data_IF_199296543807
#
_entry.id   IF_199296543807
#
_cell.length_a   1.000
_cell.length_b   1.000
_cell.length_c   1.000
_cell.angle_alpha   90.00
_cell.angle_beta   90.00
_cell.angle_gamma   90.00
#
_symmetry.space_group_name_H-M   'P 1'
#
loop_
_entity.id
_entity.type
_entity.pdbx_description
1 polymer ?
#
# COMPACT_ATOMS: atom_id res chain seq x y z
N UNK A 1 2.09 14.26 -22.08
CA UNK A 1 2.51 13.82 -20.03
C UNK A 1 4.31 13.15 -20.38
N UNK A 2 5.10 13.92 -20.18
CA UNK A 2 6.27 13.63 -20.11
C UNK A 2 6.74 12.25 -19.37
N UNK A 3 7.69 11.65 -20.06
CA UNK A 3 8.04 10.27 -19.03
C UNK A 3 8.84 10.92 -17.43
N UNK A 4 9.12 11.70 -17.20
CA UNK A 4 10.00 12.38 -16.24
C UNK A 4 8.63 12.57 -14.99
N UNK A 5 6.99 13.51 -15.97
CA UNK A 5 6.21 13.70 -15.45
C UNK A 5 5.32 12.35 -14.57
N UNK A 6 5.65 11.36 -15.40
CA UNK A 6 4.65 9.77 -15.19
C UNK A 6 5.52 9.02 -13.84
N UNK A 7 6.87 9.60 -14.25
CA UNK A 7 7.64 8.64 -12.94
C UNK A 7 7.60 9.88 -11.58
N UNK A 8 7.06 11.18 -11.62
CA UNK A 8 6.78 12.12 -10.68
C UNK A 8 5.13 11.34 -9.75
N UNK A 9 4.32 11.18 -10.64
CA UNK A 9 3.06 10.78 -10.53
C UNK A 9 3.02 9.11 -9.64
N UNK A 10 3.73 8.16 -10.45
CA UNK A 10 4.00 6.97 -10.22
C UNK A 10 4.61 7.10 -8.50
N UNK A 11 5.59 7.76 -8.13
CA UNK A 11 5.90 8.17 -7.06
C UNK A 11 5.07 8.65 -6.18
N UNK A 12 4.65 9.59 -6.59
CA UNK A 12 3.00 10.24 -5.55
C UNK A 12 1.79 9.30 -5.19
N UNK A 13 1.31 7.91 -6.44
CA UNK A 13 0.63 7.11 -5.96
C UNK A 13 1.26 6.06 -4.95
N UNK A 14 2.42 6.14 -5.13
CA UNK A 14 2.98 4.60 -3.92
C UNK A 14 2.99 5.32 -2.68
N UNK A 15 3.25 6.76 -2.45
CA UNK A 15 3.52 7.84 -1.67
C UNK A 15 1.57 7.90 -0.73
N UNK A 16 0.73 8.06 -1.72
CA UNK A 16 -0.79 7.73 -1.99
C UNK A 16 -1.30 6.60 -1.24
N UNK A 17 -0.64 5.24 -1.21
CA UNK A 17 -1.07 4.41 -0.79
C UNK A 17 0.20 4.08 0.50
N UNK A 18 1.19 4.18 0.79
CA UNK A 18 1.86 4.07 1.30
C UNK A 18 1.55 4.97 2.61
N UNK A 19 1.38 6.09 2.67
CA UNK A 19 0.99 6.92 3.54
C UNK A 19 -0.52 6.97 4.22
N UNK A 20 -1.20 6.36 3.19
CA UNK A 20 -3.01 6.39 3.03
C UNK A 20 -3.68 5.67 3.43
N UNK A 21 -2.13 3.93 3.43
CA UNK A 21 -3.34 3.29 4.06
C UNK A 21 -1.91 2.86 5.48
N UNK A 22 -1.05 3.33 5.72
CA UNK A 22 0.07 3.30 6.84
C UNK A 22 -0.19 4.21 8.07
N UNK A 23 -1.04 5.35 7.57
CA UNK A 23 -1.32 5.99 9.11
C UNK A 23 -2.66 5.26 9.50
N UNK A 24 -3.59 5.02 9.30
CA UNK A 24 -4.77 4.10 9.87
C UNK A 24 -4.30 2.57 9.87
N UNK A 25 -3.47 1.69 9.37
CA UNK A 25 -2.92 0.45 10.50
C UNK A 25 -1.91 1.16 11.40
N UNK A 26 -1.46 1.99 11.66
CA UNK A 26 -0.84 2.86 13.05
C UNK A 26 -1.99 2.71 13.94
N UNK A 27 -2.89 3.48 13.61
CA UNK A 27 -3.93 3.61 14.54
C UNK A 27 -4.90 2.21 14.69
N UNK A 28 -4.95 1.68 13.64
CA UNK A 28 -5.84 -0.09 14.14
C UNK A 28 -4.85 -0.84 15.01
N UNK A 29 -3.92 -0.55 14.93
CA UNK A 29 -2.99 -1.79 15.57
C UNK A 29 -2.73 -1.37 16.84
N UNK A 30 -2.51 0.02 17.51
CA UNK A 30 -2.44 0.64 18.47
C UNK A 30 -4.00 0.47 19.24
N UNK A 31 -4.97 0.70 18.57
CA UNK A 31 -6.82 0.95 18.99
C UNK A 31 -6.84 -1.29 19.40
N UNK A 32 -6.48 -1.56 18.55
CA UNK A 32 -6.40 -3.38 18.52
C UNK A 32 -5.72 -3.61 19.85
N UNK A 33 -4.45 -3.21 20.15
CA UNK A 33 -3.72 -3.59 21.43
C UNK A 33 -4.12 -2.98 22.88
N UNK A 34 -5.01 -1.58 22.63
CA UNK A 34 -5.21 -1.14 23.96
C UNK A 34 -6.73 -1.37 24.13
N UNK A 35 -7.30 -1.41 23.09
CA UNK A 35 -9.05 -2.20 23.51
C UNK A 35 -9.58 -3.53 23.03
N UNK A 36 -8.99 -4.16 23.02
CA UNK A 36 -8.94 -5.49 22.17
C UNK A 36 -10.20 -5.94 20.82
N UNK A 37 -10.66 -4.42 20.58
CA UNK A 37 -11.90 -4.44 19.48
C UNK A 37 -10.84 -3.51 18.62
N UNK A 38 -11.80 -3.83 17.22
CA UNK A 38 -11.07 -3.11 16.12
C UNK A 38 -11.46 -2.03 16.16
N UNK A 39 -10.29 -0.85 15.55
CA UNK A 39 -10.32 0.83 15.09
C UNK A 39 -11.51 0.59 13.92
N UNK A 40 -12.51 1.44 14.62
CA UNK A 40 -13.24 2.37 13.42
C UNK A 40 -12.66 3.89 12.83
N UNK A 41 -12.54 4.09 11.57
CA UNK A 41 -11.94 4.91 11.13
C UNK A 41 -12.96 6.17 10.44
N UNK A 42 -13.12 6.77 10.51
CA UNK A 42 -14.17 7.84 9.93
C UNK A 42 -15.84 6.57 9.64
N UNK A 43 -16.21 6.15 10.54
CA UNK A 43 -17.20 5.21 11.29
C UNK A 43 -17.20 3.97 10.13
N UNK A 44 -15.85 3.75 9.85
CA UNK A 44 -15.86 2.19 8.86
C UNK A 44 -14.94 1.74 9.70
N UNK A 45 -15.02 0.11 9.66
CA UNK A 45 -13.78 -1.00 10.43
C UNK A 45 -12.69 -0.76 9.64
N UNK A 46 -11.54 -0.49 9.89
CA UNK A 46 -10.92 0.06 9.13
C UNK A 46 -10.06 -0.99 8.18
N UNK A 47 -9.67 -2.17 9.39
CA UNK A 47 -8.83 -3.99 8.57
C UNK A 47 -10.38 -4.62 9.03
N UNK A 48 -11.84 -4.44 9.10
CA UNK A 48 -12.39 -5.74 9.93
C UNK A 48 -13.45 -6.37 8.32
N UNK A 49 -13.40 -6.63 8.87
CA UNK A 49 -15.05 -7.43 7.91
C UNK A 49 -14.50 -7.80 6.39
N UNK A 50 -13.34 -7.52 6.44
CA UNK A 50 -12.79 -8.69 4.72
C UNK A 50 -12.48 -9.34 4.74
N UNK A 51 -12.53 -9.89 3.58
CA UNK A 51 -12.41 -11.47 3.18
C UNK A 51 -11.19 -12.11 3.97
N UNK A 52 -9.94 -11.67 4.97
CA UNK A 52 -9.23 -12.50 5.78
C UNK A 52 -10.56 -12.99 7.10
N UNK A 53 -11.25 -12.11 7.57
CA UNK A 53 -12.14 -12.35 8.70
C UNK A 53 -13.05 -13.55 8.39
N UNK A 54 -13.58 -13.36 7.17
CA UNK A 54 -14.41 -14.21 6.30
C UNK A 54 -14.11 -15.54 6.18
N UNK A 55 -12.68 -15.43 6.15
CA UNK A 55 -11.81 -17.31 5.64
C UNK A 55 -11.41 -17.74 7.38
N UNK A 56 -11.87 -16.78 8.79
CA UNK A 56 -11.32 -17.23 9.64
C UNK A 56 -9.83 -16.50 10.02
N UNK A 57 -9.14 -16.05 9.50
CA UNK A 57 -7.73 -15.06 9.53
C UNK A 57 -8.39 -13.89 10.15
N UNK A 58 -8.70 -14.06 11.41
CA UNK A 58 -8.83 -13.04 12.33
C UNK A 58 -7.90 -11.89 12.29
N UNK A 59 -8.33 -10.18 12.07
CA UNK A 59 -7.23 -9.39 11.75
C UNK A 59 -6.23 -9.35 13.31
N UNK A 60 -5.34 -9.59 13.35
CA UNK A 60 -4.15 -9.59 14.29
C UNK A 60 -3.47 -8.44 14.43
N UNK A 61 -2.54 -8.18 15.78
CA UNK A 61 -1.58 -7.07 15.60
C UNK A 61 -0.57 -7.74 14.29
N UNK A 62 -0.29 -8.81 14.09
CA UNK A 62 0.99 -9.24 13.63
C UNK A 62 0.55 -9.27 11.86
N UNK A 63 -0.68 -9.14 11.36
CA UNK A 63 -0.68 -9.18 10.49
C UNK A 63 -1.33 -7.57 9.73
N UNK A 64 -1.65 -7.14 10.56
CA UNK A 64 -1.73 -5.58 10.63
C UNK A 64 0.03 -4.80 10.14
N UNK A 65 0.88 -5.25 11.30
CA UNK A 65 2.18 -4.92 11.08
C UNK A 65 2.95 -5.53 9.76
N UNK A 66 2.47 -6.97 9.16
CA UNK A 66 2.93 -7.37 8.04
C UNK A 66 2.52 -5.96 7.23
N UNK A 67 1.52 -5.62 7.06
CA UNK A 67 1.11 -4.52 5.94
C UNK A 67 1.22 -3.27 6.21
N UNK A 68 2.16 -3.10 7.58
CA UNK A 68 2.07 -1.57 7.90
C UNK A 68 3.94 -1.59 7.18
N UNK A 69 4.69 -2.94 7.07
CA UNK A 69 5.59 -2.70 6.66
C UNK A 69 5.58 -2.51 5.38
N UNK A 70 4.88 -3.33 4.60
CA UNK A 70 4.47 -3.16 3.17
C UNK A 70 4.14 -1.62 2.92
N UNK A 71 3.47 -0.66 3.42
CA UNK A 71 3.39 0.34 3.40
C UNK A 71 4.45 1.30 3.64
N UNK A 72 5.56 1.00 4.57
CA UNK A 72 6.52 1.44 4.57
C UNK A 72 7.19 1.85 3.45
N UNK A 73 7.19 -0.01 2.82
CA UNK A 73 8.85 -0.12 2.00
C UNK A 73 7.39 0.62 0.51
N UNK A 74 6.36 0.42 0.44
CA UNK A 74 5.77 1.55 -0.73
C UNK A 74 6.34 3.36 -0.52
N UNK A 75 6.30 3.67 0.31
CA UNK A 75 6.84 4.88 0.92
C UNK A 75 8.66 4.89 0.61
N UNK A 76 9.26 3.91 0.65
CA UNK A 76 10.61 4.07 0.23
C UNK A 76 10.53 4.30 -1.53
N UNK A 77 9.97 3.24 -2.10
CA UNK A 77 9.60 2.87 -3.09
C UNK A 77 9.37 4.29 -3.93
N UNK A 78 8.43 4.83 -3.55
CA UNK A 78 8.15 6.26 -3.81
C UNK A 78 9.37 7.19 -3.57
N UNK A 79 9.78 7.26 -3.06
CA UNK A 79 11.23 8.16 -2.54
C UNK A 79 12.27 7.94 -3.72
N UNK A 80 12.82 6.63 -3.99
CA UNK A 80 13.59 6.21 -5.02
C UNK A 80 13.04 6.58 -6.46
N UNK A 81 11.66 5.90 -6.47
CA UNK A 81 11.22 6.74 -7.50
C UNK A 81 10.85 8.38 -7.91
N UNK A 82 11.04 9.05 -6.72
CA UNK A 82 10.92 10.34 -7.26
C UNK A 82 12.06 10.58 -7.87
N UNK A 83 13.48 10.23 -7.69
CA UNK A 83 14.72 10.14 -8.05
C UNK A 83 14.86 9.17 -9.60
N UNK A 84 14.03 9.02 -10.50
CA UNK A 84 14.00 8.16 -11.53
C UNK A 84 14.89 6.58 -10.93
N UNK A 85 14.75 6.43 -9.67
CA UNK A 85 15.59 4.43 -9.44
C UNK A 85 14.82 3.74 -10.39
N UNK A 86 15.45 2.79 -10.64
CA UNK A 86 15.24 1.71 -11.66
C UNK A 86 14.91 0.90 -10.55
N UNK A 87 16.05 0.51 -9.87
CA UNK A 87 15.67 -0.81 -8.10
C UNK A 87 14.74 -0.38 -7.49
N UNK A 88 14.20 0.70 -7.64
CA UNK A 88 12.87 1.19 -6.68
C UNK A 88 11.53 0.99 -7.92
N UNK A 89 11.85 0.88 -9.06
CA UNK A 89 10.65 0.12 -9.83
C UNK A 89 10.67 -0.92 -9.85
N UNK A 90 11.56 -2.09 -9.55
CA UNK A 90 12.07 -3.24 -9.16
C UNK A 90 11.59 -3.65 -8.39
N UNK A 91 11.76 -3.25 -7.05
CA UNK A 91 11.22 -3.62 -5.81
C UNK A 91 9.49 -3.44 -5.93
N UNK A 92 9.08 -1.71 -6.36
CA UNK A 92 7.81 -1.57 -6.49
C UNK A 92 6.95 -3.08 -7.99
N UNK A 93 8.00 -3.64 -8.33
CA UNK A 93 7.05 -4.83 -8.93
C UNK A 93 6.96 -6.15 -7.91
N UNK A 94 8.14 -6.22 -7.36
CA UNK A 94 8.39 -7.26 -6.56
C UNK A 94 7.34 -7.43 -5.37
N UNK A 95 6.80 -6.37 -5.32
CA UNK A 95 5.79 -5.84 -3.88
C UNK A 95 4.56 -6.45 -4.18
N UNK A 96 4.12 -6.34 -5.17
CA UNK A 96 2.76 -6.12 -6.26
C UNK A 96 1.64 -7.86 -5.54
N UNK A 97 2.39 -9.01 -5.70
CA UNK A 97 1.57 -10.02 -4.75
C UNK A 97 1.08 -9.59 -3.77
N UNK A 98 2.00 -9.37 -2.75
CA UNK A 98 1.63 -8.83 -1.34
C UNK A 98 0.73 -7.82 -1.31
N UNK A 99 0.71 -7.02 -1.52
CA UNK A 99 -0.14 -5.49 -1.82
C UNK A 99 -1.41 -6.20 -2.10
N UNK A 100 -1.61 -6.99 -3.55
CA UNK A 100 -2.86 -8.12 -3.84
C UNK A 100 -3.36 -8.49 -2.87
N UNK A 101 -2.35 -9.70 -2.00
CA UNK A 101 -3.26 -9.80 -1.13
C UNK A 101 -3.66 -9.73 0.02
N UNK A 102 -2.84 -8.14 0.42
CA UNK A 102 -3.66 -7.44 1.79
C UNK A 102 -4.83 -6.60 1.03
N UNK A 103 -4.45 -6.17 -0.20
CA UNK A 103 -5.40 -5.10 -0.53
C UNK A 103 -7.27 -6.09 -0.52
N UNK A 104 -6.93 -7.43 -1.22
CA UNK A 104 -8.63 -7.95 -1.21
C UNK A 104 -8.48 -8.57 -0.04
N UNK A 105 -7.74 -8.96 0.93
CA UNK A 105 -7.96 -9.96 2.17
C UNK A 105 -8.55 -8.70 3.02
N UNK A 106 -8.13 -7.16 3.04
CA UNK A 106 -9.06 -6.35 3.97
C UNK A 106 -9.86 -5.49 3.20
N UNK A 107 -10.12 -5.83 1.70
CA UNK A 107 -11.04 -5.48 1.14
C UNK A 107 -11.11 -3.45 0.64
N UNK A 108 -9.28 -3.24 0.68
CA UNK A 108 -9.55 -2.06 0.07
C UNK A 108 -9.37 -0.99 -1.28
N UNK A 109 -10.50 -0.33 -1.09
CA UNK A 109 -11.58 -0.83 -2.89
C UNK A 109 -10.28 0.38 -3.23
N UNK A 110 -9.70 1.44 -2.74
CA UNK A 110 -8.74 2.02 -3.43
C UNK A 110 -7.59 2.05 -4.03
N UNK A 111 -6.91 0.49 -3.11
CA UNK A 111 -5.28 0.21 -3.29
C UNK A 111 -5.23 -0.70 -4.95
N UNK A 112 -6.26 -1.21 -5.27
CA UNK A 112 -5.62 -1.60 -6.53
C UNK A 112 -5.73 -0.76 -8.01
N UNK A 113 -6.53 -0.07 -8.01
CA UNK A 113 -7.00 1.16 -9.07
C UNK A 113 -5.26 1.85 -8.98
N UNK A 114 -5.00 2.72 -7.82
CA UNK A 114 -3.98 3.33 -7.76
C UNK A 114 -2.30 2.21 -8.10
N UNK A 115 -2.32 1.17 -7.44
CA UNK A 115 -1.68 0.18 -7.51
C UNK A 115 -1.46 -0.01 -9.12
N UNK A 116 -2.62 -0.07 -9.95
CA UNK A 116 -2.74 -0.74 -11.53
C UNK A 116 -1.82 1.14 -12.24
N UNK A 117 -2.41 1.90 -11.84
CA UNK A 117 -2.40 2.97 -12.68
C UNK A 117 -0.73 3.41 -12.20
N UNK A 118 0.09 3.49 -10.43
CA UNK A 118 1.63 3.42 -10.27
C UNK A 118 2.09 2.39 -11.61
N UNK A 119 1.63 1.25 -11.47
CA UNK A 119 2.72 0.43 -12.71
C UNK A 119 2.47 0.39 -14.17
N UNK A 120 1.15 1.40 -14.32
CA UNK A 120 0.91 1.26 -15.89
C UNK A 120 1.94 2.24 -16.46
N UNK A 121 2.45 3.59 -15.13
CA UNK A 121 3.22 4.49 -15.36
C UNK A 121 4.90 4.25 -15.77
N UNK A 122 5.01 3.51 -14.47
CA UNK A 122 6.43 2.49 -14.76
C UNK A 122 6.56 1.56 -16.01
N UNK A 123 5.70 1.13 -16.22
CA UNK A 123 5.92 0.41 -17.98
C UNK A 123 6.59 1.31 -19.23
N UNK A 124 5.39 2.17 -18.92
CA UNK A 124 5.86 3.71 -20.03
C UNK A 124 7.14 4.16 -19.58
N UNK A 125 7.40 3.72 -18.64
CA UNK A 125 8.40 5.55 -18.37
C UNK A 125 9.89 4.33 -17.99
N UNK A 126 9.48 3.17 -18.37
CA UNK A 126 10.62 2.13 -18.18
C UNK A 126 12.13 2.33 -18.49
N UNK A 127 12.33 2.86 -19.76
CA UNK A 127 13.58 3.24 -20.55
C UNK A 127 14.22 4.24 -19.91
N UNK A 128 13.64 5.15 -19.18
CA UNK A 128 14.40 6.62 -18.63
C UNK A 128 14.20 6.26 -17.17
N UNK A 129 13.91 5.46 -16.93
CA UNK A 129 14.58 4.78 -15.45
C UNK A 129 15.79 4.42 -15.27
N UNK A 130 16.47 5.21 -14.27
CA UNK A 130 18.14 4.77 -13.91
C UNK A 130 18.28 3.80 -12.98
#
# INVERSE_FOLDING_TARGET
>A
MTHATMIRIASACAWMQGIGFGLPCIYGIWHLTKRKSMATFLGFPTYGHGPFERIGVTTTVPLLTAFLLVCALECVCGGGLWNGNKGSAVVSFAILPVEILFYAGFALPFGPPVMILRIVLLVIAWAVLR
#
